data_IF_360884112177
#
_entry.id   IF_360884112177
#
_cell.length_a   1.000
_cell.length_b   1.000
_cell.length_c   1.000
_cell.angle_alpha   90.00
_cell.angle_beta   90.00
_cell.angle_gamma   90.00
#
_symmetry.space_group_name_H-M   'P 1'
#
loop_
_entity.id
_entity.type
_entity.pdbx_description
1 polymer ?
#
# COMPACT_ATOMS: atom_id res chain seq x y z
N UNK A 1 22.14 19.53 8.96
CA UNK A 1 20.80 19.39 9.69
C UNK A 1 20.30 18.12 10.17
N UNK A 2 19.51 17.58 10.36
CA UNK A 2 18.54 16.32 11.37
C UNK A 2 17.54 16.70 10.63
N UNK A 3 17.15 15.59 10.12
CA UNK A 3 15.57 15.51 9.47
C UNK A 3 14.48 13.96 9.97
N UNK A 4 13.43 14.09 9.72
CA UNK A 4 12.73 12.48 10.46
C UNK A 4 12.03 12.39 9.45
N UNK A 5 11.69 10.74 8.70
CA UNK A 5 10.51 10.41 8.12
C UNK A 5 9.71 9.40 8.16
N UNK A 6 8.57 10.21 8.47
CA UNK A 6 7.49 8.82 8.99
C UNK A 6 6.55 8.45 7.65
N UNK A 7 6.44 7.59 7.36
CA UNK A 7 5.07 6.77 6.39
C UNK A 7 4.23 6.23 7.35
N UNK A 8 2.99 6.38 7.28
CA UNK A 8 2.04 5.76 8.01
C UNK A 8 0.87 5.03 6.71
N UNK A 9 0.49 4.19 6.91
CA UNK A 9 -0.63 2.91 6.44
C UNK A 9 -1.74 3.80 7.11
N UNK A 10 -3.45 3.94 6.32
CA UNK A 10 -4.21 4.55 7.01
C UNK A 10 -4.69 4.55 8.59
N UNK A 11 -4.42 2.97 9.19
CA UNK A 11 -4.58 2.74 10.61
C UNK A 11 -3.43 3.35 11.40
N UNK A 12 -3.55 4.16 12.50
CA UNK A 12 -3.39 4.98 13.25
C UNK A 12 -2.18 4.62 14.48
N UNK A 13 -2.17 3.63 14.53
CA UNK A 13 -1.21 2.54 15.29
C UNK A 13 -0.03 2.91 15.26
N UNK A 14 0.90 3.29 14.03
CA UNK A 14 2.23 3.10 14.51
C UNK A 14 3.03 5.01 14.34
N UNK A 15 2.11 5.55 13.94
CA UNK A 15 2.68 7.30 13.82
C UNK A 15 3.44 7.55 15.32
N UNK A 16 2.84 7.01 16.33
CA UNK A 16 3.07 8.45 17.68
C UNK A 16 4.46 7.01 18.01
N UNK A 17 4.59 5.71 17.54
CA UNK A 17 5.97 5.40 17.98
C UNK A 17 6.92 5.22 16.84
N UNK A 18 6.65 5.88 15.69
CA UNK A 18 7.97 6.64 14.74
C UNK A 18 8.02 8.26 15.50
N UNK A 19 7.05 8.80 15.88
CA UNK A 19 7.67 10.15 16.13
C UNK A 19 8.31 10.24 17.61
N UNK A 20 7.69 9.32 18.45
CA UNK A 20 8.71 9.13 19.67
C UNK A 20 10.08 8.50 19.74
N UNK A 21 10.21 7.88 18.54
CA UNK A 21 11.66 7.49 18.28
C UNK A 21 12.14 8.47 17.50
N UNK A 22 12.04 9.33 16.54
CA UNK A 22 12.31 10.73 16.48
C UNK A 22 13.01 11.68 17.18
N UNK A 23 12.02 11.62 18.44
CA UNK A 23 11.91 12.51 19.58
C UNK A 23 13.12 12.55 20.19
N UNK A 24 13.61 11.22 20.55
CA UNK A 24 14.06 10.11 21.45
C UNK A 24 15.45 10.78 20.39
N UNK A 25 15.73 10.80 19.56
CA UNK A 25 17.13 11.52 18.66
C UNK A 25 17.08 12.92 18.59
N UNK A 26 16.43 13.84 19.05
CA UNK A 26 16.72 15.41 19.19
C UNK A 26 16.03 15.88 18.16
N UNK A 27 15.04 14.96 17.02
CA UNK A 27 14.85 15.32 15.91
C UNK A 27 13.30 16.33 15.96
N UNK A 28 13.46 17.89 16.03
CA UNK A 28 11.93 18.69 16.17
C UNK A 28 11.34 18.36 15.05
N UNK A 29 9.47 18.41 15.58
CA UNK A 29 8.36 18.51 14.65
C UNK A 29 8.89 19.09 13.54
N UNK A 30 9.23 20.35 13.44
CA UNK A 30 9.23 21.05 12.29
C UNK A 30 10.70 20.72 11.13
N UNK A 31 11.04 19.85 11.64
CA UNK A 31 12.14 18.81 11.02
C UNK A 31 11.77 17.18 10.50
N UNK A 32 10.64 17.00 10.84
CA UNK A 32 9.52 15.63 11.11
C UNK A 32 9.04 16.11 9.70
N UNK A 33 9.28 14.75 8.59
CA UNK A 33 8.26 14.81 6.85
C UNK A 33 7.46 13.91 7.29
N UNK A 34 6.09 13.69 7.59
CA UNK A 34 4.99 12.91 7.80
C UNK A 34 4.14 12.35 6.51
N UNK A 35 4.12 11.04 5.87
CA UNK A 35 3.12 10.74 4.44
C UNK A 35 2.33 10.01 4.95
N UNK A 36 1.33 9.96 5.45
CA UNK A 36 -0.09 9.43 5.35
C UNK A 36 -0.70 8.93 4.29
N UNK A 37 -0.65 7.47 3.91
CA UNK A 37 -0.99 7.05 2.60
C UNK A 37 -1.38 5.10 2.39
N UNK A 38 -2.68 5.22 2.10
CA UNK A 38 -2.79 3.57 1.98
C UNK A 38 -2.29 2.93 0.45
N UNK A 39 -1.95 1.61 1.08
CA UNK A 39 -0.89 1.22 0.79
C UNK A 39 -0.73 0.77 -1.14
N UNK A 40 -1.62 1.76 -1.90
CA UNK A 40 -1.77 1.45 -3.20
C UNK A 40 -1.62 2.69 -3.93
N UNK A 41 -1.08 3.84 -3.15
CA UNK A 41 -0.69 5.43 -4.08
C UNK A 41 0.90 5.62 -3.93
N UNK A 42 1.42 5.90 -4.74
CA UNK A 42 2.91 6.01 -4.92
C UNK A 42 3.78 7.13 -4.70
N UNK A 43 2.42 8.44 -4.43
CA UNK A 43 2.54 10.15 -4.30
C UNK A 43 2.74 10.04 -2.69
N UNK A 44 4.29 10.73 -2.75
CA UNK A 44 4.90 10.73 -1.36
C UNK A 44 5.32 12.23 -1.67
N UNK A 45 4.55 13.30 -1.15
CA UNK A 45 4.36 14.66 -1.35
C UNK A 45 5.25 14.87 -0.36
N UNK A 46 5.62 14.67 0.56
CA UNK A 46 6.88 15.14 2.13
C UNK A 46 7.27 14.56 1.46
N UNK A 47 7.48 13.23 1.48
CA UNK A 47 9.21 12.75 0.94
C UNK A 47 10.02 13.27 -0.25
N UNK A 48 9.41 13.55 -0.98
CA UNK A 48 9.91 14.72 -2.17
C UNK A 48 9.97 16.19 -1.46
N UNK A 49 9.56 16.83 -0.68
CA UNK A 49 9.95 17.98 -0.43
C UNK A 49 11.25 17.96 0.04
N UNK A 50 11.41 16.85 1.66
CA UNK A 50 12.29 16.16 2.52
C UNK A 50 13.60 15.85 1.30
N UNK A 51 13.31 15.03 -0.14
CA UNK A 51 14.68 14.80 -0.72
C UNK A 51 14.80 15.88 -1.36
N UNK A 52 14.19 17.49 -2.13
CA UNK A 52 14.81 18.24 -2.72
C UNK A 52 15.41 19.22 -1.33
N UNK A 53 15.25 19.23 -0.28
CA UNK A 53 15.42 20.07 0.81
C UNK A 53 17.26 19.47 1.52
N UNK A 54 17.23 18.32 1.35
CA UNK A 54 18.40 17.54 1.94
C UNK A 54 19.60 17.78 1.05
N UNK A 55 20.87 18.35 1.53
CA UNK A 55 21.76 19.15 1.43
C UNK A 55 23.28 18.07 1.96
N UNK A 56 24.42 17.62 1.15
CA UNK A 56 26.02 17.36 1.75
C UNK A 56 25.60 17.63 3.14
N UNK A 57 26.19 16.42 4.08
CA UNK A 57 26.40 16.27 5.65
C UNK A 57 24.96 16.83 6.33
N UNK A 58 23.64 16.99 5.35
CA UNK A 58 22.48 16.40 6.45
C UNK A 58 22.21 15.07 6.71
N UNK A 59 21.21 14.44 8.03
CA UNK A 59 21.04 13.16 8.60
C UNK A 59 19.46 12.99 8.22
N UNK A 60 19.14 11.66 7.58
CA UNK A 60 18.09 11.17 7.47
C UNK A 60 17.59 10.30 8.68
N UNK A 61 16.81 10.50 9.28
CA UNK A 61 16.38 9.37 10.31
C UNK A 61 15.07 8.60 10.00
N UNK A 62 15.23 7.53 9.69
CA UNK A 62 13.98 6.73 9.79
C UNK A 62 13.90 5.68 10.63
N UNK A 63 12.65 5.30 10.66
CA UNK A 63 12.72 4.30 12.09
C UNK A 63 12.85 2.97 11.36
N UNK A 64 12.48 2.64 10.48
CA UNK A 64 12.86 1.39 10.03
C UNK A 64 12.63 1.31 8.23
N UNK A 65 13.58 0.02 8.05
CA UNK A 65 14.28 0.95 6.13
C UNK A 65 12.84 0.54 5.37
N UNK A 66 11.09 -0.08 5.67
CA UNK A 66 10.43 -0.16 5.06
C UNK A 66 9.62 1.16 4.95
N UNK A 67 10.44 2.07 5.40
CA UNK A 67 9.67 3.72 5.18
C UNK A 67 10.09 4.16 4.20
N UNK A 68 11.34 3.61 3.57
CA UNK A 68 11.72 4.54 2.58
C UNK A 68 11.40 3.62 1.36
N UNK A 69 11.22 2.35 0.95
CA UNK A 69 10.48 1.65 0.09
C UNK A 69 9.52 0.69 0.27
N UNK A 70 8.93 0.46 -0.51
CA UNK A 70 7.66 -0.65 -0.61
C UNK A 70 8.62 -2.40 -0.75
N UNK A 71 9.43 -2.14 -1.94
CA UNK A 71 10.05 -3.30 -2.55
C UNK A 71 11.69 -2.55 -2.42
N UNK A 72 12.11 -4.41 -2.75
CA UNK A 72 13.99 -3.85 -3.31
C UNK A 72 14.08 -3.12 -3.68
N UNK A 73 13.98 -2.72 -5.00
CA UNK A 73 14.31 -2.22 -6.05
C UNK A 73 14.38 -0.71 -5.64
N UNK A 74 12.95 -0.04 -5.28
CA UNK A 74 12.85 1.16 -4.42
C UNK A 74 13.71 1.59 -3.21
N UNK A 75 14.00 0.62 -2.43
CA UNK A 75 14.42 1.07 -1.33
C UNK A 75 15.92 1.62 -1.89
N UNK A 76 17.05 0.11 -2.43
CA UNK A 76 18.24 0.85 -3.08
C UNK A 76 18.40 1.55 -3.81
N UNK A 77 17.18 1.88 -4.50
CA UNK A 77 17.46 3.51 -5.55
C UNK A 77 17.22 5.01 -4.63
N UNK A 78 16.17 4.76 -3.63
CA UNK A 78 15.95 6.10 -2.59
C UNK A 78 17.53 5.80 -1.82
N UNK A 79 17.71 5.10 -1.46
CA UNK A 79 18.71 4.74 -0.76
C UNK A 79 20.74 5.88 -1.22
N UNK A 80 20.50 5.04 -2.67
CA UNK A 80 21.90 5.65 -3.33
C UNK A 80 20.90 7.24 -4.06
N UNK A 81 19.99 7.52 -4.12
CA UNK A 81 19.78 8.76 -4.32
C UNK A 81 20.21 9.76 -3.09
N UNK A 82 19.86 9.21 -1.76
CA UNK A 82 20.04 10.17 -0.76
C UNK A 82 21.90 9.81 -0.36
N UNK A 83 22.24 8.95 -0.48
CA UNK A 83 23.34 9.08 0.16
C UNK A 83 24.61 9.51 -1.11
N UNK A 84 24.45 9.31 -1.78
CA UNK A 84 25.36 9.43 -3.20
C UNK A 84 25.08 10.66 -4.05
N UNK A 85 23.56 10.92 -4.66
CA UNK A 85 23.42 12.01 -5.39
C UNK A 85 23.06 13.20 -4.19
N UNK A 86 22.62 13.08 -2.90
CA UNK A 86 22.36 14.40 -1.92
C UNK A 86 23.89 14.43 -0.82
N UNK A 87 24.59 13.34 -1.13
CA UNK A 87 25.35 13.21 0.04
C UNK A 87 25.31 13.38 1.31
N UNK A 88 23.72 12.95 1.70
CA UNK A 88 23.47 12.86 2.99
C UNK A 88 23.39 11.46 3.92
N UNK A 89 23.61 11.44 5.01
CA UNK A 89 23.94 10.40 6.01
C UNK A 89 22.04 9.77 6.28
N UNK A 90 22.45 8.57 5.98
CA UNK A 90 21.07 7.56 6.16
C UNK A 90 21.09 7.12 7.84
N UNK A 91 20.25 7.40 9.06
CA UNK A 91 20.05 6.46 10.01
C UNK A 91 19.07 5.80 10.19
N UNK A 92 18.79 4.41 10.23
CA UNK A 92 17.75 3.32 10.39
C UNK A 92 17.59 3.05 11.92
N UNK A 93 16.82 3.56 12.50
CA UNK A 93 16.92 3.25 13.93
C UNK A 93 16.50 2.08 15.00
N UNK A 94 16.33 1.12 14.05
CA UNK A 94 15.75 -0.21 14.31
C UNK A 94 16.95 -1.35 14.09
N UNK A 95 17.83 -0.53 13.01
CA UNK A 95 18.87 -1.46 12.13
C UNK A 95 20.27 -0.37 12.52
N UNK A 96 21.18 -0.58 13.68
CA UNK A 96 22.12 0.41 14.16
C UNK A 96 23.34 0.06 12.98
N UNK A 97 23.46 -0.87 11.75
CA UNK A 97 24.40 -1.31 11.27
C UNK A 97 23.88 -0.51 9.83
N UNK A 98 22.77 -0.12 9.55
CA UNK A 98 22.40 1.04 8.66
C UNK A 98 22.32 2.35 8.98
N UNK A 99 23.64 2.33 9.92
CA UNK A 99 24.24 4.08 9.97
C UNK A 99 25.25 4.17 9.10
N UNK A 100 24.93 5.68 8.06
CA UNK A 100 26.11 6.12 6.92
C UNK A 100 27.10 6.75 7.54
N UNK A 101 26.97 7.38 8.94
CA UNK A 101 28.06 8.54 9.54
C UNK A 101 29.05 7.29 9.89
N UNK A 102 28.35 6.12 10.41
CA UNK A 102 30.03 5.01 10.93
C UNK A 102 30.63 4.38 10.14
N UNK A 103 29.87 4.48 8.50
CA UNK A 103 30.99 3.66 7.60
C UNK A 103 31.39 4.30 6.55
N UNK A 104 32.39 5.52 6.80
CA UNK A 104 32.36 6.60 6.17
C UNK A 104 34.18 6.50 5.12
N UNK A 105 34.63 4.85 5.62
CA UNK A 105 35.34 4.18 5.01
C UNK A 105 34.79 3.44 3.83
N UNK A 106 35.71 3.28 2.66
CA UNK A 106 35.61 1.83 1.44
C UNK A 106 34.99 0.41 2.79
N UNK A 107 34.99 0.09 3.42
CA UNK A 107 34.57 -1.04 4.00
C UNK A 107 33.56 -1.03 4.90
N UNK A 108 32.96 0.09 5.28
CA UNK A 108 31.62 0.46 6.21
C UNK A 108 30.80 0.99 4.87
N UNK A 109 30.94 1.49 4.10
CA UNK A 109 29.91 1.54 2.67
C UNK A 109 29.53 0.27 2.06
N UNK A 110 30.48 -0.42 2.15
CA UNK A 110 30.53 -1.59 1.08
C UNK A 110 29.65 -2.64 2.16
N UNK A 111 29.75 -2.94 3.58
CA UNK A 111 29.07 -3.52 4.57
C UNK A 111 27.17 -3.15 4.43
N UNK A 112 27.37 -1.89 4.69
CA UNK A 112 25.99 -0.96 4.47
C UNK A 112 25.42 -1.43 3.54
N UNK A 113 25.85 -1.52 2.28
CA UNK A 113 25.21 -2.07 1.09
C UNK A 113 25.10 -3.58 0.57
N UNK A 114 26.11 -4.14 1.49
CA UNK A 114 25.69 -5.75 1.10
C UNK A 114 24.68 -5.80 2.59
N UNK A 115 24.51 -5.41 3.65
CA UNK A 115 23.46 -5.80 4.73
C UNK A 115 22.44 -5.47 3.70
N UNK A 116 22.25 -4.15 3.13
CA UNK A 116 20.66 -3.64 2.41
C UNK A 116 20.20 -4.66 1.63
N UNK A 117 21.22 -5.19 1.03
CA UNK A 117 20.57 -6.14 -0.08
C UNK A 117 20.13 -7.68 0.48
N UNK A 118 20.74 -7.92 1.50
CA UNK A 118 20.62 -9.00 2.38
C UNK A 118 18.37 -8.66 2.76
N UNK A 119 18.69 -7.89 3.59
CA UNK A 119 17.49 -7.41 4.52
C UNK A 119 16.50 -7.19 3.02
N UNK A 120 16.68 -6.40 2.23
CA UNK A 120 15.77 -6.01 0.72
C UNK A 120 15.15 -7.40 -0.19
N UNK A 121 16.47 -8.56 -0.21
CA UNK A 121 16.30 -9.52 -0.44
C UNK A 121 15.05 -10.75 0.24
N UNK A 122 15.54 -10.86 1.91
CA UNK A 122 14.64 -11.42 2.55
C UNK A 122 12.92 -10.68 2.43
N UNK A 123 13.20 -9.72 2.42
CA UNK A 123 11.92 -8.46 2.45
C UNK A 123 10.80 -9.18 1.16
N UNK A 124 11.73 -9.35 0.12
CA UNK A 124 10.72 -9.71 -0.93
C UNK A 124 10.40 -10.94 -0.92
N UNK A 125 10.87 -11.63 -0.54
CA UNK A 125 11.00 -13.22 -0.57
C UNK A 125 9.72 -13.62 0.90
N UNK A 126 9.95 -12.70 1.48
CA UNK A 126 8.89 -13.02 2.72
C UNK A 126 7.19 -12.82 2.04
N UNK A 127 7.10 -11.51 1.31
CA UNK A 127 6.11 -11.07 -0.04
C UNK A 127 5.59 -12.09 -0.68
N UNK A 128 7.05 -12.76 -1.16
CA UNK A 128 6.66 -13.77 -2.50
C UNK A 128 6.06 -14.99 -1.81
N UNK A 129 6.68 -15.24 -0.83
CA UNK A 129 5.59 -16.61 0.07
C UNK A 129 3.91 -16.23 0.62
N UNK A 130 4.25 -14.84 1.29
CA UNK A 130 2.61 -14.60 1.53
C UNK A 130 1.63 -14.16 0.70
N UNK A 131 1.79 -13.92 -0.68
CA UNK A 131 0.97 -13.72 -2.01
C UNK A 131 1.19 -15.71 -2.49
N UNK A 132 1.79 -16.57 -2.64
CA UNK A 132 1.92 -17.78 -2.88
C UNK A 132 1.03 -18.56 -2.13
N UNK A 133 1.24 -18.52 -0.68
CA UNK A 133 0.02 -19.19 0.56
C UNK A 133 -1.23 -18.16 0.56
N UNK A 134 -1.40 -17.02 -0.20
CA UNK A 134 -2.79 -16.31 -0.30
C UNK A 134 -3.17 -17.05 -1.35
N UNK A 135 -2.62 -17.02 -2.40
CA UNK A 135 -3.42 -17.77 -3.71
C UNK A 135 -3.50 -19.07 -3.87
N UNK A 136 -2.82 -20.28 -2.96
CA UNK A 136 -3.24 -21.47 -2.52
C UNK A 136 -4.23 -21.43 -1.67
N UNK A 137 -4.40 -21.31 -0.58
CA UNK A 137 -5.22 -21.00 0.18
C UNK A 137 -6.91 -19.98 -0.28
N UNK A 138 -6.60 -19.28 -1.12
CA UNK A 138 -7.81 -18.75 -2.43
C UNK A 138 -8.20 -19.94 -2.60
N UNK A 139 -7.05 -20.70 -3.77
CA UNK A 139 -7.85 -21.67 -4.83
C UNK A 139 -8.57 -23.13 -3.78
N UNK A 140 -7.83 -23.71 -2.99
CA UNK A 140 -8.28 -24.44 -1.97
C UNK A 140 -9.84 -24.19 -1.43
N UNK A 141 -10.15 -22.82 -1.17
CA UNK A 141 -11.28 -22.20 -0.36
C UNK A 141 -12.24 -22.02 -2.20
N UNK A 142 -11.97 -22.17 -2.86
CA UNK A 142 -12.67 -21.92 -4.54
C UNK A 142 -12.85 -23.93 -4.56
N UNK A 143 -12.25 -24.81 -4.35
CA UNK A 143 -12.32 -25.71 -4.85
C UNK A 143 -13.15 -26.71 -3.46
N UNK A 144 -13.41 -25.86 -2.49
CA UNK A 144 -14.46 -26.80 -1.78
C UNK A 144 -16.02 -25.55 -1.49
N UNK A 145 -15.85 -24.66 -2.86
CA UNK A 145 -17.04 -23.63 -3.08
C UNK A 145 -17.29 -22.63 -2.48
N UNK A 146 -16.36 -22.02 -1.55
CA UNK A 146 -16.57 -20.37 -0.66
C UNK A 146 -15.97 -19.52 -2.20
N UNK A 147 -17.04 -18.83 -2.15
CA UNK A 147 -17.50 -17.93 -2.98
C UNK A 147 -16.64 -16.74 -2.82
N UNK A 148 -15.95 -15.97 -3.18
CA UNK A 148 -15.62 -14.87 -2.98
C UNK A 148 -16.24 -13.65 -3.88
N UNK A 149 -15.74 -12.27 -2.79
CA UNK A 149 -16.11 -11.27 -3.24
C UNK A 149 -17.31 -10.60 -2.72
N UNK A 150 -17.82 -9.63 -3.08
CA UNK A 150 -19.08 -8.84 -1.83
C UNK A 150 -20.65 -10.17 -2.58
N UNK A 151 -21.00 -9.89 -0.91
CA UNK A 151 -22.08 -10.71 -1.82
C UNK A 151 -23.01 -10.06 -2.24
N UNK A 152 -23.72 -11.07 -3.50
CA UNK A 152 -25.16 -10.55 -4.31
C UNK A 152 -26.25 -9.69 -3.86
N UNK A 153 -26.64 -8.40 -4.38
CA UNK A 153 -27.77 -7.68 -3.88
C UNK A 153 -28.68 -8.54 -3.86
N UNK A 154 -29.66 -8.93 -2.86
CA UNK A 154 -30.90 -9.86 -3.28
C UNK A 154 -31.74 -8.98 -4.24
N UNK A 155 -32.25 -9.67 -4.75
CA UNK A 155 -33.49 -9.04 -5.94
C UNK A 155 -34.51 -8.35 -4.76
N UNK A 156 -34.92 -6.95 -5.31
CA UNK A 156 -36.26 -6.79 -4.65
C UNK A 156 -37.99 -7.26 -4.85
N UNK A 157 -38.87 -7.33 -3.82
CA UNK A 157 -39.71 -8.06 -3.66
C UNK A 157 -40.59 -8.38 -5.45
N UNK A 158 -40.28 -7.15 -5.93
CA UNK A 158 -41.33 -7.07 -6.79
C UNK A 158 -40.71 -7.44 -8.08
N UNK A 159 -39.40 -7.91 -8.20
CA UNK A 159 -38.07 -7.99 -9.42
C UNK A 159 -39.47 -9.04 -10.26
N UNK A 160 -39.52 -10.44 -9.92
CA UNK A 160 -40.04 -10.63 -10.65
C UNK A 160 -41.25 -10.64 -11.73
N UNK A 161 -42.49 -9.77 -10.82
CA UNK A 161 -43.45 -9.23 -11.47
C UNK A 161 -42.95 -8.14 -12.34
N UNK A 162 -42.13 -7.22 -12.58
CA UNK A 162 -41.88 -6.12 -13.58
C UNK A 162 -40.96 -6.67 -14.70
N UNK A 163 -40.25 -7.98 -14.38
CA UNK A 163 -39.74 -8.78 -15.58
C UNK A 163 -40.79 -9.45 -15.99
N UNK A 164 -41.57 -10.30 -15.39
CA UNK A 164 -42.55 -10.69 -16.59
C UNK A 164 -43.49 -8.97 -17.66
N UNK A 165 -43.81 -7.96 -16.76
CA UNK A 165 -44.59 -6.81 -16.96
C UNK A 165 -43.49 -6.23 -18.24
N UNK A 166 -41.86 -6.47 -18.29
CA UNK A 166 -40.57 -6.05 -19.00
C UNK A 166 -41.10 -6.98 -20.59
N UNK A 167 -40.92 -8.67 -19.73
CA UNK A 167 -40.77 -9.30 -21.01
C UNK A 167 -42.09 -9.21 -21.66
N UNK A 168 -43.45 -9.57 -21.47
CA UNK A 168 -44.59 -9.00 -21.64
C UNK A 168 -44.77 -7.82 -22.77
N UNK A 169 -43.67 -6.56 -22.76
CA UNK A 169 -44.12 -5.69 -23.27
C UNK A 169 -44.73 -4.17 -22.89
N UNK A 170 -45.09 -4.89 -21.63
CA UNK A 170 -45.66 -3.80 -20.69
C UNK A 170 -45.29 -2.61 -20.48
N UNK A 171 -44.18 -2.91 -19.79
CA UNK A 171 -43.23 -1.19 -19.91
C UNK A 171 -41.77 -1.45 -20.55
N UNK A 172 -41.29 0.15 -20.25
CA UNK A 172 -39.76 -0.82 -21.26
C UNK A 172 -38.56 -0.87 -20.04
N UNK A 173 -37.51 -1.14 -20.75
CA UNK A 173 -36.47 -1.61 -19.44
C UNK A 173 -36.38 -0.79 -18.80
N UNK A 174 -35.68 0.59 -18.80
CA UNK A 174 -36.07 2.13 -18.19
C UNK A 174 -37.00 1.86 -17.26
N UNK A 175 -38.33 2.05 -17.51
CA UNK A 175 -39.26 1.88 -16.39
C UNK A 175 -39.14 0.57 -15.57
N UNK A 176 -38.55 -0.48 -16.14
CA UNK A 176 -38.75 -1.70 -15.55
C UNK A 176 -37.34 -1.80 -14.14
N UNK A 177 -36.57 -1.00 -14.30
CA UNK A 177 -35.30 -0.80 -14.01
C UNK A 177 -35.59 0.28 -12.71
N UNK A 178 -36.10 1.12 -12.86
CA UNK A 178 -36.53 2.14 -12.02
C UNK A 178 -37.41 2.06 -10.99
N UNK A 179 -38.29 1.12 -11.30
CA UNK A 179 -39.20 0.01 -10.42
C UNK A 179 -38.83 -0.67 -9.14
N UNK A 180 -37.70 -1.38 -10.34
CA UNK A 180 -36.26 -2.10 -8.73
C UNK A 180 -35.62 -1.20 -8.45
N UNK A 181 -35.68 -0.13 -8.47
CA UNK A 181 -34.65 0.82 -7.92
C UNK A 181 -33.62 0.38 -8.13
N UNK A 182 -33.13 0.21 -9.30
CA UNK A 182 -31.55 -0.51 -9.67
C UNK A 182 -31.34 -0.01 -11.27
N UNK A 183 -30.07 0.31 -11.32
CA UNK A 183 -29.76 0.50 -12.60
C UNK A 183 -29.71 -0.12 -13.80
N UNK A 184 -29.84 0.46 -14.94
CA UNK A 184 -30.71 -0.68 -16.24
C UNK A 184 -29.75 -1.80 -16.40
N UNK A 185 -28.65 -1.39 -17.23
CA UNK A 185 -27.87 -2.49 -16.77
C UNK A 185 -27.49 -3.83 -15.90
N UNK A 186 -27.78 -3.16 -14.39
CA UNK A 186 -27.77 -3.96 -13.34
C UNK A 186 -29.57 -5.07 -13.40
N UNK A 187 -30.20 -4.27 -14.27
CA UNK A 187 -31.85 -4.95 -13.90
C UNK A 187 -31.62 -5.79 -14.71
N UNK A 188 -30.96 -5.61 -16.48
CA UNK A 188 -31.00 -6.80 -17.37
C UNK A 188 -29.96 -7.71 -17.49
N UNK A 189 -28.79 -7.32 -16.91
CA UNK A 189 -27.98 -8.27 -15.96
C UNK A 189 -28.49 -9.41 -15.22
N UNK A 190 -29.26 -8.92 -14.35
CA UNK A 190 -30.22 -10.12 -13.25
C UNK A 190 -31.35 -10.47 -13.68
N UNK A 191 -31.99 -9.90 -14.82
CA UNK A 191 -32.77 -10.57 -15.50
C UNK A 191 -32.67 -11.72 -16.54
N UNK A 192 -31.42 -11.27 -17.17
CA UNK A 192 -31.08 -12.64 -18.16
C UNK A 192 -30.49 -13.89 -17.22
N UNK A 193 -29.73 -13.39 -15.86
CA UNK A 193 -29.75 -15.01 -15.47
C UNK A 193 -30.29 -15.22 -14.74
N UNK A 194 -31.50 -14.36 -14.81
CA UNK A 194 -32.98 -15.64 -14.14
C UNK A 194 -33.29 -16.11 -15.27
N UNK A 195 -33.68 -16.01 -16.32
CA UNK A 195 -33.87 -17.06 -17.17
C UNK A 195 -32.83 -17.54 -17.42
N UNK A 196 -31.59 -17.73 -17.75
CA UNK A 196 -30.61 -19.08 -17.53
C UNK A 196 -30.81 -20.10 -16.39
N UNK A 197 -31.12 -19.92 -15.78
CA UNK A 197 -31.17 -20.04 -14.60
C UNK A 197 -32.74 -21.34 -13.62
N UNK A 198 -33.12 -21.07 -15.25
CA UNK A 198 -35.16 -21.46 -15.41
C UNK A 198 -34.39 -22.68 -16.20
#
# INVERSE_FOLDING_TARGET
MEYGYIRVSSKEQNEARQLDALHKQGIEDKNIYMDKQSGKDFNRPKYKILYHKLKKGDVLYIKSIDRMGRNYDEIIQEWRRITRFREADIVVLDMPLLDTRRGKDLMGTFIADLVLQILSFVAQNERENIRKRQAEGIAAAKARGVKFGRPPRPLPENFYEIHQAWRGKKITLKQAAQSCGMPVGTFYAKAVRHEAGQ
#
